data_IF_550978136985
#
_entry.id   IF_550978136985
#
_cell.length_a   1.000
_cell.length_b   1.000
_cell.length_c   1.000
_cell.angle_alpha   90.00
_cell.angle_beta   90.00
_cell.angle_gamma   90.00
#
_symmetry.space_group_name_H-M   'P 1'
#
loop_
_entity.id
_entity.type
_entity.pdbx_description
1 polymer ?
#
# COMPACT_ATOMS: atom_id res chain seq x y z
N UNK A 1 18.21 -14.00 -17.20
CA UNK A 1 17.31 -13.45 -17.29
C UNK A 1 17.12 -12.69 -15.85
N UNK A 2 17.35 -11.08 -16.18
CA UNK A 2 17.80 -10.44 -15.06
C UNK A 2 16.62 -9.82 -14.34
N UNK A 3 16.42 -9.75 -13.27
CA UNK A 3 15.40 -8.56 -12.37
C UNK A 3 15.58 -7.46 -13.08
N UNK A 4 14.37 -6.95 -13.65
CA UNK A 4 14.21 -5.47 -13.98
C UNK A 4 13.57 -4.76 -12.85
N UNK A 5 14.37 -4.32 -11.97
CA UNK A 5 14.01 -3.21 -10.96
C UNK A 5 14.19 -1.97 -12.17
N UNK A 6 13.23 -1.40 -12.66
CA UNK A 6 13.38 -0.10 -13.37
C UNK A 6 14.63 0.81 -13.18
N UNK A 7 14.50 1.49 -14.08
CA UNK A 7 15.75 2.91 -14.07
C UNK A 7 15.48 3.45 -12.60
N UNK A 8 16.84 3.82 -11.81
CA UNK A 8 16.14 4.91 -11.06
C UNK A 8 15.81 3.99 -9.68
N UNK A 9 16.03 4.39 -8.07
CA UNK A 9 15.51 4.33 -7.04
C UNK A 9 14.17 4.43 -6.86
N UNK A 10 13.33 3.91 -7.39
CA UNK A 10 12.10 3.31 -7.50
C UNK A 10 11.48 2.92 -6.47
N UNK A 11 11.31 4.11 -5.13
CA UNK A 11 11.45 3.77 -3.84
C UNK A 11 9.59 3.24 -3.85
N UNK A 12 9.55 2.25 -3.39
CA UNK A 12 8.43 2.03 -3.16
C UNK A 12 8.09 0.99 -1.85
N UNK A 13 6.46 1.51 -1.67
CA UNK A 13 6.18 1.32 0.07
C UNK A 13 5.84 0.05 0.12
N UNK A 14 6.40 -0.99 0.57
CA UNK A 14 5.84 -2.31 1.03
C UNK A 14 4.85 -2.73 2.20
N UNK A 15 3.86 -2.58 1.86
CA UNK A 15 2.88 -2.87 3.06
C UNK A 15 2.81 -4.61 3.63
N UNK A 16 3.20 -5.28 4.62
CA UNK A 16 2.99 -6.19 5.27
C UNK A 16 1.78 -6.46 5.42
N UNK A 17 0.87 -5.85 5.83
CA UNK A 17 -0.60 -6.43 6.44
C UNK A 17 -1.33 -4.96 6.44
N UNK A 18 -3.20 -5.40 6.06
CA UNK A 18 -3.75 -4.75 6.50
C UNK A 18 -5.06 -5.27 6.98
N UNK A 19 -5.29 -5.07 7.99
CA UNK A 19 -6.77 -6.10 8.49
C UNK A 19 -7.86 -5.22 8.80
N UNK A 20 -9.36 -5.12 8.79
CA UNK A 20 -10.09 -5.19 9.20
C UNK A 20 -10.63 -5.61 10.23
N UNK A 21 -11.69 -5.16 11.20
CA UNK A 21 -12.23 -6.08 12.18
C UNK A 21 -13.65 -6.64 11.47
N UNK A 22 -14.57 -7.66 11.46
CA UNK A 22 -14.96 -8.10 11.08
C UNK A 22 -16.64 -7.61 10.95
N UNK A 23 -16.95 -7.10 11.74
CA UNK A 23 -17.91 -5.73 11.88
C UNK A 23 -17.98 -4.54 10.96
N UNK A 24 -17.16 -4.35 10.72
CA UNK A 24 -17.03 -3.08 9.55
C UNK A 24 -16.14 -3.92 7.84
N UNK A 25 -16.35 -4.98 7.94
CA UNK A 25 -16.30 -5.79 6.21
C UNK A 25 -17.43 -4.57 5.73
N UNK A 26 -16.84 -4.75 4.11
CA UNK A 26 -18.24 -4.14 3.11
C UNK A 26 -18.28 -2.92 3.01
N UNK A 27 -17.36 -2.17 4.16
CA UNK A 27 -17.36 -0.22 4.23
C UNK A 27 -16.53 0.04 3.31
N UNK A 28 -15.91 -0.69 2.79
CA UNK A 28 -14.46 0.06 1.77
C UNK A 28 -13.56 0.10 3.30
N UNK A 29 -13.52 -0.04 4.21
CA UNK A 29 -12.31 1.16 4.95
C UNK A 29 -10.58 -0.39 4.41
N UNK A 30 -10.64 -1.30 4.30
CA UNK A 30 -9.47 -1.16 3.82
C UNK A 30 -9.10 -0.66 2.68
N UNK A 31 -9.62 -0.22 1.39
CA UNK A 31 -9.49 0.39 0.73
C UNK A 31 -9.04 2.02 0.79
N UNK A 32 -10.03 2.96 2.11
CA UNK A 32 -9.48 3.73 2.43
C UNK A 32 -8.45 4.10 3.39
N UNK A 33 -8.11 2.87 4.13
CA UNK A 33 -6.64 3.03 4.91
C UNK A 33 -5.55 2.49 3.76
N UNK A 34 -5.52 1.98 2.70
CA UNK A 34 -4.41 1.42 1.67
C UNK A 34 -4.22 2.91 0.96
N UNK A 35 -5.37 3.64 0.40
CA UNK A 35 -5.16 5.35 0.18
C UNK A 35 -4.46 6.32 0.87
N UNK A 36 -4.95 5.75 2.33
CA UNK A 36 -3.99 6.65 3.66
C UNK A 36 -2.40 6.22 3.38
N UNK A 37 -2.21 4.96 3.34
CA UNK A 37 -1.10 4.54 3.32
C UNK A 37 -0.16 4.80 2.19
N UNK A 38 -0.72 5.01 0.97
CA UNK A 38 0.13 5.30 -0.22
C UNK A 38 0.33 7.16 -0.21
N UNK A 39 -0.78 7.87 0.05
CA UNK A 39 -0.52 9.29 0.41
C UNK A 39 0.79 9.94 1.28
N UNK A 40 0.76 8.65 2.27
CA UNK A 40 1.55 9.01 2.88
C UNK A 40 3.38 8.71 2.74
N UNK A 41 3.24 7.59 1.90
CA UNK A 41 4.39 7.24 1.45
C UNK A 41 5.36 7.75 -0.03
N UNK A 42 4.08 8.64 -0.83
CA UNK A 42 4.50 9.57 -2.19
C UNK A 42 4.79 10.80 -1.41
N UNK A 43 4.66 11.13 -0.01
CA UNK A 43 4.83 12.52 0.20
C UNK A 43 6.20 12.37 0.81
N UNK A 44 6.66 11.35 1.36
CA UNK A 44 7.79 11.09 1.96
C UNK A 44 9.58 11.47 1.02
#
# INVERSE_FOLDING_TARGET
>A
MGKVEGQGESWHGHVTAVTVATEFRRQKLAKKLMNMLEDMSDKM
#
